data_IF_566832108331
#
_entry.id   IF_566832108331
#
_cell.length_a   1.000
_cell.length_b   1.000
_cell.length_c   1.000
_cell.angle_alpha   90.00
_cell.angle_beta   90.00
_cell.angle_gamma   90.00
#
_symmetry.space_group_name_H-M   'P 1'
#
loop_
_entity.id
_entity.type
_entity.pdbx_description
1 polymer ?
#
# COMPACT_ATOMS: atom_id res chain seq x y z
N UNK A 1 4.41 6.14 13.52
CA UNK A 1 2.26 5.89 13.32
C UNK A 1 2.89 5.26 11.91
N UNK A 2 1.91 4.24 11.30
CA UNK A 2 2.09 3.89 10.29
C UNK A 2 1.32 4.36 8.85
N UNK A 3 2.05 3.80 7.98
CA UNK A 3 1.79 4.92 6.85
C UNK A 3 1.06 3.50 5.75
N UNK A 4 0.69 2.27 6.19
CA UNK A 4 0.37 1.11 5.16
C UNK A 4 0.26 0.15 5.64
N UNK A 5 -1.18 -0.39 5.03
CA UNK A 5 -1.83 -1.50 5.70
C UNK A 5 -1.05 -2.31 6.11
N UNK A 6 -0.10 -3.32 4.70
CA UNK A 6 -0.03 -4.48 4.84
C UNK A 6 1.66 -4.24 6.10
N UNK A 7 2.26 -2.98 5.90
CA UNK A 7 3.04 -3.12 6.69
C UNK A 7 2.86 -2.66 8.11
N UNK A 8 2.35 -1.90 8.68
CA UNK A 8 1.41 -1.72 9.89
C UNK A 8 0.96 -3.31 10.29
N UNK A 9 0.12 -3.80 9.85
CA UNK A 9 -0.58 -5.23 10.30
C UNK A 9 0.48 -6.31 10.41
N UNK A 10 1.55 -6.20 9.20
CA UNK A 10 2.76 -7.19 9.92
C UNK A 10 3.44 -6.53 11.34
N UNK A 11 4.06 -5.09 11.44
CA UNK A 11 4.30 -4.38 12.42
C UNK A 11 3.60 -5.14 13.91
N UNK A 12 2.44 -4.69 13.89
CA UNK A 12 1.16 -5.08 14.68
C UNK A 12 1.24 -6.37 15.41
N UNK A 13 1.52 -7.44 13.95
CA UNK A 13 1.40 -9.12 14.30
C UNK A 13 2.70 -8.81 15.26
N UNK A 14 4.26 -8.97 14.96
CA UNK A 14 5.45 -9.00 15.60
C UNK A 14 5.44 -8.00 16.87
N UNK A 15 4.22 -6.72 17.37
CA UNK A 15 4.38 -6.23 18.06
C UNK A 15 3.90 -7.26 19.56
N UNK A 16 1.96 -7.83 19.03
CA UNK A 16 1.93 -8.80 20.10
C UNK A 16 2.55 -10.66 20.44
N UNK A 17 2.77 -10.61 19.23
CA UNK A 17 3.73 -12.36 19.28
C UNK A 17 5.19 -12.34 20.03
N UNK A 18 5.86 -10.93 20.20
CA UNK A 18 7.26 -11.22 20.92
C UNK A 18 7.23 -11.22 22.35
N UNK A 19 7.96 -12.87 22.72
CA UNK A 19 8.22 -12.56 24.46
C UNK A 19 8.96 -11.86 24.96
N UNK A 20 9.89 -10.90 23.67
CA UNK A 20 10.73 -9.57 24.56
C UNK A 20 9.83 -8.32 23.42
N UNK A 21 10.52 -7.16 23.94
CA UNK A 21 9.94 -6.12 23.38
C UNK A 21 10.97 -6.45 21.80
N UNK A 22 10.03 -5.70 20.79
CA UNK A 22 10.33 -5.63 19.33
C UNK A 22 11.68 -4.59 19.20
N UNK A 23 13.14 -5.01 18.87
CA UNK A 23 13.81 -4.29 18.66
C UNK A 23 13.98 -3.00 17.75
N UNK A 24 14.00 -1.45 18.71
CA UNK A 24 13.79 -0.26 18.26
C UNK A 24 14.33 -0.09 16.53
N UNK A 25 15.22 -0.92 16.21
CA UNK A 25 15.35 -0.93 14.41
C UNK A 25 14.61 -1.57 13.77
N UNK A 26 13.96 -2.50 14.64
CA UNK A 26 12.66 -3.08 12.90
C UNK A 26 11.26 -2.15 13.01
N UNK A 27 11.93 -1.01 12.43
CA UNK A 27 10.93 -0.62 12.06
C UNK A 27 9.60 -0.64 10.87
N UNK A 28 8.50 0.03 10.91
CA UNK A 28 7.65 -0.15 9.72
C UNK A 28 8.91 -0.24 8.42
N UNK A 29 9.50 0.97 7.92
CA UNK A 29 10.39 0.97 6.95
C UNK A 29 11.49 -0.04 7.10
N UNK A 30 12.00 -0.51 7.69
CA UNK A 30 12.43 -1.56 7.87
C UNK A 30 11.78 -2.88 7.56
N UNK A 31 10.54 -3.05 8.23
CA UNK A 31 9.56 -4.29 7.76
C UNK A 31 9.29 -4.24 6.38
N UNK A 32 9.38 -2.48 5.63
CA UNK A 32 9.05 -2.22 4.06
C UNK A 32 10.18 -3.38 3.15
N UNK A 33 11.42 -2.51 3.73
CA UNK A 33 12.56 -2.94 2.76
C UNK A 33 12.51 -4.10 3.05
N UNK A 34 12.57 -4.89 4.34
CA UNK A 34 12.71 -7.08 4.15
C UNK A 34 10.89 -7.42 3.22
N UNK A 35 10.16 -6.61 2.95
CA UNK A 35 9.36 -7.37 2.36
C UNK A 35 9.74 -7.13 0.52
N UNK A 36 10.53 -5.91 -0.06
CA UNK A 36 11.08 -5.45 -0.79
C UNK A 36 11.24 -4.42 -1.52
N UNK A 37 10.87 -3.14 -0.81
CA UNK A 37 10.53 -1.93 -0.87
C UNK A 37 9.64 -1.61 -2.08
N UNK A 38 9.92 -0.42 -2.45
CA UNK A 38 8.99 -0.39 -3.49
C UNK A 38 8.97 -1.37 -4.77
N UNK A 39 7.87 -0.83 -5.09
CA UNK A 39 7.30 -1.51 -6.78
C UNK A 39 6.46 -0.36 -7.62
N UNK A 40 6.32 -1.65 -8.40
CA UNK A 40 5.41 -0.78 -9.94
C UNK A 40 4.06 -1.36 -10.18
N UNK A 41 3.57 -0.80 -10.42
CA UNK A 41 2.23 -1.54 -10.87
C UNK A 41 1.15 -0.31 -10.97
N UNK A 42 0.89 -0.70 -12.66
CA UNK A 42 0.05 0.28 -13.37
C UNK A 42 -1.01 -0.66 -14.11
N UNK A 43 -2.13 0.01 -13.81
CA UNK A 43 -3.48 -0.55 -14.39
C UNK A 43 -4.85 0.50 -14.36
N UNK A 44 -5.53 0.58 -15.83
CA UNK A 44 -6.53 1.41 -16.10
C UNK A 44 -7.52 -0.23 -16.72
N UNK A 45 -8.55 0.18 -16.37
CA UNK A 45 -9.78 -0.88 -16.54
C UNK A 45 -10.83 0.67 -17.47
N UNK A 46 -11.28 0.05 -18.30
CA UNK A 46 -12.79 0.93 -19.18
C UNK A 46 -13.67 -0.37 -19.55
N UNK A 47 -14.80 -0.19 -19.53
CA UNK A 47 -15.93 -0.62 -19.27
C UNK A 47 -16.84 -0.21 -20.00
N UNK A 48 -17.23 0.35 -21.65
CA UNK A 48 -18.00 1.00 -22.58
C UNK A 48 -19.31 0.50 -22.39
N UNK A 49 -19.36 -0.43 -21.81
CA UNK A 49 -20.93 -0.96 -21.60
C UNK A 49 -21.74 -0.14 -19.93
N UNK A 50 -20.71 -0.35 -19.10
CA UNK A 50 -21.22 -0.11 -17.92
C UNK A 50 -20.50 1.53 -17.41
N UNK A 51 -20.66 2.35 -18.71
CA UNK A 51 -19.77 3.35 -18.64
C UNK A 51 -18.44 3.64 -17.46
N UNK A 52 -18.06 2.69 -16.97
CA UNK A 52 -17.13 2.61 -16.14
C UNK A 52 -15.49 2.46 -16.55
N UNK A 53 -14.82 3.67 -15.85
CA UNK A 53 -13.55 3.61 -15.51
C UNK A 53 -12.79 3.25 -14.39
N UNK A 54 -11.10 2.88 -14.09
CA UNK A 54 -10.80 2.58 -12.79
C UNK A 54 -9.14 2.35 -13.40
N UNK A 55 -8.47 3.16 -12.19
CA UNK A 55 -6.96 3.69 -12.14
C UNK A 55 -6.56 3.01 -10.70
N UNK A 56 -5.37 2.33 -11.54
CA UNK A 56 -5.01 1.69 -10.10
C UNK A 56 -3.37 1.51 -10.15
N UNK A 57 -2.67 2.00 -9.08
CA UNK A 57 -1.19 1.94 -8.75
C UNK A 57 -0.85 0.68 -7.72
N UNK A 58 0.28 0.23 -8.22
CA UNK A 58 1.14 -0.71 -7.24
C UNK A 58 2.30 0.16 -6.87
N UNK A 59 2.81 0.40 -5.61
CA UNK A 59 3.44 0.96 -5.38
C UNK A 59 4.61 0.30 -4.59
N UNK A 60 4.80 -0.72 -4.27
CA UNK A 60 5.10 -1.65 -3.61
C UNK A 60 5.69 -3.04 -3.84
N UNK A 61 6.72 -3.36 -3.55
CA UNK A 61 7.32 -4.74 -4.36
C UNK A 61 6.33 -5.94 -3.96
N UNK A 62 5.75 -6.85 -5.07
CA UNK A 62 4.83 -7.76 -4.62
C UNK A 62 3.30 -6.92 -4.73
N UNK A 63 3.26 -5.81 -4.91
CA UNK A 63 1.66 -5.29 -4.95
C UNK A 63 0.70 -6.27 -5.29
N UNK A 64 0.70 -7.23 -5.96
CA UNK A 64 -0.82 -8.19 -5.94
C UNK A 64 -0.75 -9.42 -5.29
N UNK A 65 0.10 -9.25 -4.22
CA UNK A 65 -0.09 -9.98 -3.27
C UNK A 65 0.09 -9.65 -1.86
N UNK A 66 -0.32 -8.86 -1.02
CA UNK A 66 0.26 -8.83 0.30
C UNK A 66 0.26 -10.22 0.89
N UNK A 67 0.05 -11.13 1.18
CA UNK A 67 0.45 -12.50 1.59
C UNK A 67 1.62 -12.96 0.82
N UNK A 68 1.89 -12.58 -0.04
CA UNK A 68 3.53 -13.19 -0.49
C UNK A 68 4.39 -12.24 0.20
N UNK A 69 4.07 -10.64 0.24
CA UNK A 69 4.85 -9.91 0.82
C UNK A 69 5.01 -10.04 2.56
N UNK A 70 4.02 -10.17 3.16
CA UNK A 70 3.59 -10.61 4.84
C UNK A 70 4.51 -11.97 4.70
N UNK A 71 3.73 -12.94 4.33
CA UNK A 71 4.98 -14.02 4.27
C UNK A 71 6.29 -14.27 4.32
N UNK A 72 6.59 -13.42 3.23
CA UNK A 72 8.09 -13.31 2.83
C UNK A 72 9.00 -12.49 4.03
N UNK A 73 8.55 -11.34 4.23
CA UNK A 73 8.85 -11.18 5.30
C UNK A 73 9.45 -11.66 6.62
N UNK A 74 8.42 -11.98 6.77
CA UNK A 74 8.14 -12.68 8.07
C UNK A 74 8.86 -13.97 8.16
N UNK A 75 8.99 -14.70 6.70
CA UNK A 75 10.24 -15.88 6.82
C UNK A 75 11.48 -15.10 6.68
N UNK A 76 11.84 -14.35 6.47
CA UNK A 76 13.19 -13.58 5.96
C UNK A 76 13.32 -13.53 7.37
N UNK A 77 12.60 -12.84 8.33
CA UNK A 77 12.91 -13.02 9.93
C UNK A 77 13.14 -14.34 10.81
N UNK A 78 12.87 -15.34 9.99
CA UNK A 78 12.93 -16.80 10.30
C UNK A 78 11.51 -17.23 11.04
N UNK A 79 10.28 -16.46 11.10
CA UNK A 79 9.24 -16.94 11.18
C UNK A 79 8.51 -17.97 10.24
N UNK A 80 7.38 -18.85 11.01
CA UNK A 80 6.71 -19.48 10.10
C UNK A 80 5.50 -19.30 9.83
N UNK A 81 4.93 -18.40 9.03
CA UNK A 81 3.68 -18.20 8.63
C UNK A 81 2.92 -19.23 8.50
N UNK A 82 1.63 -19.19 8.94
CA UNK A 82 0.99 -19.70 8.28
C UNK A 82 -0.26 -18.72 7.05
N UNK A 83 -1.04 -19.01 6.62
CA UNK A 83 -2.06 -18.67 5.95
C UNK A 83 -3.10 -19.68 6.20
N UNK A 84 -4.69 -18.99 6.40
CA UNK A 84 -5.82 -20.34 6.31
C UNK A 84 -6.59 -19.53 5.12
N UNK A 85 -7.34 -19.69 4.52
CA UNK A 85 -8.37 -19.42 3.21
C UNK A 85 -9.42 -20.63 3.39
N UNK A 86 -11.11 -19.70 3.20
CA UNK A 86 -12.18 -20.92 3.31
C UNK A 86 -13.00 -19.97 2.64
N UNK A 87 -14.30 -20.45 1.88
CA UNK A 87 -15.05 -19.69 1.28
C UNK A 87 -16.34 -19.47 2.24
N UNK A 88 -16.30 -20.62 3.25
CA UNK A 88 -17.31 -20.95 4.02
C UNK A 88 -17.04 -19.54 5.19
N UNK A 89 -18.10 -18.71 4.80
CA UNK A 89 -17.84 -17.58 5.87
C UNK A 89 -18.09 -17.56 7.39
N UNK A 90 -18.82 -18.88 7.93
CA UNK A 90 -18.91 -19.49 8.98
C UNK A 90 -17.80 -20.15 9.53
N UNK A 91 -17.63 -20.98 9.02
CA UNK A 91 -15.78 -21.90 9.12
C UNK A 91 -14.81 -20.65 9.04
N UNK A 92 -14.88 -19.63 8.46
CA UNK A 92 -13.49 -18.52 8.72
C UNK A 92 -13.29 -17.87 9.69
N UNK A 93 -15.02 -17.53 10.35
CA UNK A 93 -15.16 -16.50 11.66
C UNK A 93 -15.06 -17.96 12.82
N UNK A 94 -15.31 -18.89 13.03
CA UNK A 94 -14.96 -20.22 13.86
C UNK A 94 -13.95 -19.76 14.31
N UNK A 95 -12.78 -20.36 12.74
CA UNK A 95 -11.34 -20.60 12.99
C UNK A 95 -10.81 -19.39 13.36
N UNK A 96 -10.91 -17.96 12.92
CA UNK A 96 -10.63 -16.65 13.63
C UNK A 96 -10.65 -16.76 15.32
N UNK A 97 -12.12 -16.79 15.63
CA UNK A 97 -12.37 -16.58 16.77
C UNK A 97 -11.61 -17.65 17.68
N UNK A 98 -11.61 -19.27 17.19
CA UNK A 98 -10.77 -19.97 17.76
C UNK A 98 -8.82 -20.08 17.79
N UNK A 99 -8.46 -19.08 17.15
CA UNK A 99 -7.21 -18.77 17.11
C UNK A 99 -6.83 -17.29 17.78
N UNK A 100 -7.93 -16.26 18.01
CA UNK A 100 -8.24 -15.13 19.05
C UNK A 100 -8.03 -15.41 19.97
N UNK A 101 -9.81 -16.14 20.63
CA UNK A 101 -9.39 -16.53 21.92
C UNK A 101 -8.87 -17.56 22.59
N UNK A 102 -7.51 -18.42 21.44
CA UNK A 102 -6.33 -18.72 22.01
C UNK A 102 -5.26 -18.19 22.41
N UNK A 103 -5.82 -17.03 22.38
CA UNK A 103 -4.27 -15.76 22.39
C UNK A 103 -3.18 -16.03 21.02
N UNK A 104 -3.46 -15.92 19.93
CA UNK A 104 -3.15 -15.75 18.62
C UNK A 104 -4.06 -14.66 18.09
N UNK A 105 -3.01 -13.47 17.66
CA UNK A 105 -3.77 -12.36 16.93
C UNK A 105 -3.33 -12.75 15.66
N UNK A 106 -4.32 -12.48 14.89
CA UNK A 106 -4.42 -13.08 13.26
C UNK A 106 -4.42 -11.52 12.28
N UNK A 107 -3.74 -11.80 11.41
CA UNK A 107 -3.80 -10.48 10.41
C UNK A 107 -4.84 -11.07 9.29
N UNK A 108 -6.05 -10.04 8.98
CA UNK A 108 -6.82 -10.84 8.20
C UNK A 108 -7.15 -9.68 7.00
N UNK A 109 -7.48 -9.97 5.38
CA UNK A 109 -7.96 -9.09 4.63
C UNK A 109 -9.20 -8.75 4.78
N UNK A 110 -9.51 -7.59 4.72
CA UNK A 110 -10.85 -6.93 4.98
C UNK A 110 -11.39 -5.95 3.82
N UNK A 111 -12.53 -5.82 3.53
CA UNK A 111 -13.13 -4.70 2.52
C UNK A 111 -13.13 -3.43 3.11
N UNK A 112 -12.28 -2.63 2.57
CA UNK A 112 -12.11 -1.31 3.06
C UNK A 112 -12.81 -0.54 3.48
N UNK A 113 -14.30 -0.85 2.62
CA UNK A 113 -15.68 0.16 2.83
C UNK A 113 -16.30 -0.20 4.75
N UNK A 114 -15.70 -1.66 4.53
CA UNK A 114 -15.79 -1.69 6.48
C UNK A 114 -15.65 -0.30 7.54
N UNK A 115 -14.53 0.59 6.79
CA UNK A 115 -13.78 1.63 7.59
C UNK A 115 -14.19 2.79 6.88
N UNK A 116 -14.61 2.81 5.76
CA UNK A 116 -14.53 4.27 4.99
C UNK A 116 -16.35 4.31 4.72
N UNK A 117 -16.91 3.17 4.37
CA UNK A 117 -18.22 3.47 4.15
C UNK A 117 -19.51 3.21 4.96
N UNK A 118 -20.60 3.74 5.07
CA UNK A 118 -21.61 3.18 5.52
C UNK A 118 -22.04 1.71 4.92
N UNK A 119 -22.17 1.23 3.99
CA UNK A 119 -22.29 -0.15 4.05
C UNK A 119 -21.31 -0.93 2.91
N UNK A 120 -21.26 -2.11 3.03
CA UNK A 120 -19.92 -2.66 2.43
C UNK A 120 -20.48 -3.20 1.05
N UNK A 121 -20.13 -2.88 0.47
CA UNK A 121 -20.39 -2.68 -1.04
C UNK A 121 -19.64 -4.17 -1.66
N UNK A 122 -19.95 -5.16 -2.60
CA UNK A 122 -19.70 -6.10 -2.72
C UNK A 122 -18.69 -6.29 -3.86
N UNK A 123 -17.14 -6.79 -3.94
CA UNK A 123 -16.41 -6.76 -4.40
C UNK A 123 -15.09 -5.71 -4.32
N UNK A 124 -15.38 -5.34 -2.54
CA UNK A 124 -14.29 -4.25 -2.81
C UNK A 124 -13.03 -4.23 -2.26
N UNK A 125 -12.31 -3.57 -2.31
CA UNK A 125 -10.81 -3.87 -2.28
C UNK A 125 -10.24 -4.29 -0.95
N UNK A 126 -9.18 -4.94 -0.65
CA UNK A 126 -8.99 -5.32 0.65
C UNK A 126 -8.12 -4.40 1.21
N UNK A 127 -7.76 -3.92 2.23
CA UNK A 127 -6.88 -3.64 3.24
C UNK A 127 -6.45 -4.65 4.20
N UNK A 128 -5.54 -4.99 4.97
CA UNK A 128 -4.91 -5.72 6.37
C UNK A 128 -4.71 -5.15 7.54
N UNK A 129 -5.62 -6.16 8.70
CA UNK A 129 -5.65 -5.62 9.40
C UNK A 129 -5.28 -6.47 10.91
N UNK A 130 -4.69 -6.56 11.78
CA UNK A 130 -4.27 -7.34 12.99
C UNK A 130 -5.54 -7.59 14.00
N UNK A 131 -6.53 -8.30 14.15
CA UNK A 131 -7.46 -8.80 14.97
C UNK A 131 -6.86 -9.33 16.19
N UNK A 132 -6.76 -8.78 17.37
CA UNK A 132 -6.28 -9.43 18.58
C UNK A 132 -7.40 -9.76 19.60
N UNK A 133 -8.57 -9.49 19.59
CA UNK A 133 -9.90 -9.82 20.73
C UNK A 133 -10.94 -9.89 19.92
N UNK A 134 -11.37 -10.72 20.16
CA UNK A 134 -13.47 -10.51 19.61
C UNK A 134 -14.12 -10.97 20.80
N UNK A 135 -15.30 -9.66 21.27
CA UNK A 135 -15.96 -10.33 22.60
C UNK A 135 -17.37 -10.76 21.77
N UNK A 136 -17.46 -11.45 21.98
CA UNK A 136 -19.10 -12.42 21.29
C UNK A 136 -20.39 -11.75 22.12
N UNK A 137 -19.91 -11.53 24.05
CA UNK A 137 -21.34 -11.05 24.00
C UNK A 137 -21.62 -9.20 24.00
N UNK A 138 -20.39 -8.68 23.81
CA UNK A 138 -20.72 -7.19 23.08
C UNK A 138 -20.61 -7.43 21.59
N UNK A 139 -20.28 -8.38 20.64
CA UNK A 139 -20.12 -7.98 19.43
C UNK A 139 -19.81 -7.73 18.46
N UNK A 140 -18.47 -7.06 19.19
CA UNK A 140 -17.42 -6.07 18.46
C UNK A 140 -16.16 -6.83 18.62
N UNK A 141 -15.11 -6.82 17.47
CA UNK A 141 -13.76 -6.98 17.17
C UNK A 141 -13.08 -5.81 17.28
N UNK A 142 -11.99 -6.17 18.04
CA UNK A 142 -10.80 -5.26 17.95
C UNK A 142 -9.63 -5.44 16.71
N UNK A 143 -9.65 -4.30 15.47
CA UNK A 143 -8.67 -4.58 14.59
C UNK A 143 -7.77 -3.34 14.42
N UNK A 144 -6.46 -3.79 14.96
CA UNK A 144 -5.56 -2.90 14.65
C UNK A 144 -4.52 -2.28 13.10
N UNK A 145 -4.88 -1.29 12.54
CA UNK A 145 -4.77 -0.78 11.41
C UNK A 145 -3.29 -0.03 11.65
N UNK A 146 -2.88 1.04 11.03
CA UNK A 146 -1.98 2.43 11.08
C UNK A 146 -1.81 2.95 11.63
N UNK A 147 -3.01 3.15 12.58
CA UNK A 147 -2.93 3.92 14.40
C UNK A 147 -2.46 3.22 15.03
N UNK A 148 -2.09 3.42 16.38
CA UNK A 148 -1.64 3.38 17.78
C UNK A 148 -2.73 2.35 18.39
N UNK A 149 -4.55 2.75 18.57
CA UNK A 149 -5.21 2.59 18.99
C UNK A 149 -6.21 1.79 17.56
N UNK A 150 -6.38 0.44 18.51
CA UNK A 150 -7.24 -0.71 17.42
C UNK A 150 -8.83 -0.12 17.00
N UNK A 151 -9.31 0.09 16.22
CA UNK A 151 -10.93 0.29 16.04
C UNK A 151 -11.38 -0.99 16.09
N UNK A 152 -12.55 -0.63 17.01
CA UNK A 152 -13.61 -1.17 16.71
C UNK A 152 -14.77 -1.19 16.28
N UNK A 153 -14.89 -2.82 15.63
CA UNK A 153 -16.49 -3.05 14.13
C UNK A 153 -17.05 -4.02 15.17
N UNK A 154 -18.36 -4.40 14.31
CA UNK A 154 -19.11 -5.10 15.04
C UNK A 154 -18.28 -6.77 14.18
N UNK A 155 -18.74 -7.66 15.25
CA UNK A 155 -18.92 -9.05 14.02
C UNK A 155 -19.47 -9.15 13.05
N UNK A 156 -20.76 -8.30 12.85
CA UNK A 156 -21.24 -8.88 11.30
C UNK A 156 -20.64 -7.90 10.44
N UNK A 157 -20.02 -6.95 10.55
CA UNK A 157 -19.23 -6.21 9.74
C UNK A 157 -17.58 -7.02 9.25
N UNK A 158 -17.38 -7.25 10.04
CA UNK A 158 -15.80 -8.16 10.01
C UNK A 158 -16.16 -9.75 9.54
N UNK A 159 -17.26 -10.43 9.42
CA UNK A 159 -17.90 -11.34 8.43
C UNK A 159 -18.01 -10.83 7.13
N UNK A 160 -19.22 -9.85 6.88
CA UNK A 160 -19.59 -9.40 5.76
C UNK A 160 -17.89 -8.34 4.70
N UNK A 161 -16.99 -7.92 5.56
CA UNK A 161 -16.48 -7.46 4.90
C UNK A 161 -15.22 -8.48 4.55
N UNK A 162 -14.82 -9.61 5.24
CA UNK A 162 -13.83 -10.44 4.60
C UNK A 162 -14.91 -11.54 3.74
N UNK A 163 -15.67 -11.52 3.43
CA UNK A 163 -16.55 -11.86 2.30
C UNK A 163 -16.78 -11.31 1.31
N UNK A 164 -16.96 -10.02 0.93
CA UNK A 164 -16.78 -9.32 -0.06
C UNK A 164 -16.28 -8.61 -0.49
N UNK A 165 -14.57 -9.46 -0.74
CA UNK A 165 -13.43 -8.70 -1.61
C UNK A 165 -13.64 -9.12 -2.90
N UNK A 166 -13.05 -8.35 -3.87
CA UNK A 166 -12.89 -8.64 -5.10
C UNK A 166 -12.45 -9.78 -6.01
N UNK A 167 -11.45 -10.42 -5.36
CA UNK A 167 -10.89 -11.87 -5.60
C UNK A 167 -11.37 -12.87 -4.87
N UNK A 168 -11.72 -14.13 -5.35
CA UNK A 168 -11.93 -15.39 -4.62
C UNK A 168 -10.55 -15.83 -4.48
N UNK A 169 -9.20 -15.56 -4.15
CA UNK A 169 -8.03 -15.53 -3.92
C UNK A 169 -7.71 -14.75 -2.55
N UNK A 170 -8.49 -14.12 -1.84
CA UNK A 170 -8.33 -13.42 -0.61
C UNK A 170 -9.08 -13.31 -0.11
N UNK A 171 -10.70 -13.61 -0.06
CA UNK A 171 -11.80 -13.79 0.97
C UNK A 171 -11.34 -14.93 2.00
N UNK A 172 -12.08 -14.35 2.75
CA UNK A 172 -11.66 -14.71 4.17
C UNK A 172 -9.97 -15.62 4.31
N UNK A 173 -9.00 -14.61 3.75
CA UNK A 173 -7.55 -15.23 3.89
C UNK A 173 -7.39 -14.78 5.89
N UNK A 174 -6.73 -15.34 6.30
CA UNK A 174 -6.04 -15.57 7.09
C UNK A 174 -4.35 -15.63 7.76
N UNK A 175 -3.86 -14.94 7.85
CA UNK A 175 -1.98 -14.87 8.43
C UNK A 175 -1.77 -14.63 9.62
N UNK A 176 -0.70 -15.97 10.22
CA UNK A 176 -0.70 -16.39 11.67
C UNK A 176 0.52 -16.73 11.71
N UNK A 177 1.06 -16.47 13.00
CA UNK A 177 2.46 -17.76 13.34
C UNK A 177 1.85 -19.13 13.93
N UNK A 178 2.02 -19.86 13.87
CA UNK A 178 1.83 -21.68 14.03
C UNK A 178 2.10 -21.75 15.63
N UNK A 179 3.26 -20.72 16.17
CA UNK A 179 4.20 -20.87 17.73
C UNK A 179 4.76 -19.67 17.74
N UNK A 180 4.51 -19.18 19.22
CA UNK A 180 5.76 -18.18 19.76
C UNK A 180 7.21 -18.33 19.76
N UNK A 181 7.58 -18.44 18.75
CA UNK A 181 8.70 -18.59 18.60
C UNK A 181 9.77 -17.45 19.06
N UNK A 182 10.48 -17.99 19.89
CA UNK A 182 11.52 -17.12 20.31
C UNK A 182 12.91 -16.81 19.13
N UNK A 183 12.12 -16.06 17.97
CA UNK A 183 13.24 -15.84 16.90
C UNK A 183 14.23 -14.91 17.49
N UNK A 184 15.12 -15.37 16.86
CA UNK A 184 16.74 -14.41 17.51
C UNK A 184 16.27 -12.61 16.47
N UNK A 185 16.32 -11.52 16.94
CA UNK A 185 15.34 -10.72 16.28
C UNK A 185 17.02 -10.22 16.28
N UNK A 186 18.19 -10.48 16.49
CA UNK A 186 19.45 -9.76 16.60
C UNK A 186 19.52 -8.52 15.07
N UNK A 187 20.43 -8.15 15.56
CA UNK A 187 21.10 -6.62 14.60
C UNK A 187 21.37 -7.27 12.90
N UNK A 188 22.17 -8.45 13.26
CA UNK A 188 22.54 -9.06 12.16
C UNK A 188 21.29 -10.12 11.20
N UNK A 189 20.93 -10.35 12.06
CA UNK A 189 19.55 -11.15 11.19
C UNK A 189 18.45 -10.75 10.80
N UNK A 190 18.20 -9.88 10.81
CA UNK A 190 17.55 -8.68 10.83
C UNK A 190 18.47 -7.36 9.54
N UNK A 191 19.41 -7.34 9.15
CA UNK A 191 20.31 -6.77 8.36
C UNK A 191 20.46 -8.26 7.27
N UNK A 192 20.66 -9.15 7.47
CA UNK A 192 20.37 -10.95 6.58
C UNK A 192 19.09 -10.86 5.69
N UNK A 193 17.96 -10.19 6.75
CA UNK A 193 16.40 -9.90 6.00
C UNK A 193 16.70 -8.76 5.24
N UNK A 194 16.98 -8.18 5.70
CA UNK A 194 16.84 -6.48 4.57
C UNK A 194 18.01 -6.84 2.87
N UNK A 195 18.95 -7.42 3.28
CA UNK A 195 19.31 -8.21 2.16
C UNK A 195 18.45 -8.67 1.05
N UNK A 196 17.66 -9.92 2.02
CA UNK A 196 16.88 -10.83 0.83
C UNK A 196 15.54 -9.92 0.54
N UNK A 197 15.24 -8.60 1.09
CA UNK A 197 14.49 -7.98 0.76
C UNK A 197 15.20 -6.99 -0.51
N UNK A 198 16.21 -6.41 -0.58
CA UNK A 198 16.49 -5.78 -1.67
C UNK A 198 16.69 -6.58 -3.24
N UNK A 199 16.78 -7.86 -2.91
CA UNK A 199 16.62 -9.24 -4.19
C UNK A 199 16.13 -9.23 -4.06
N UNK A 200 14.46 -9.01 -3.46
CA UNK A 200 13.15 -9.55 -3.79
C UNK A 200 12.77 -8.06 -5.05
N UNK A 201 12.59 -7.23 -4.43
CA UNK A 201 13.09 -5.58 -4.87
C UNK A 201 13.08 -5.93 -6.38
N UNK A 202 14.63 -6.33 -6.42
CA UNK A 202 14.91 -6.35 -7.46
C UNK A 202 14.43 -7.28 -8.18
N UNK A 203 14.11 -8.41 -7.70
CA UNK A 203 13.60 -9.13 -8.98
C UNK A 203 11.88 -8.99 -9.53
N UNK A 204 11.57 -8.36 -8.60
CA UNK A 204 10.63 -7.80 -9.04
C UNK A 204 10.01 -6.54 -9.95
N UNK A 205 11.33 -6.05 -9.77
CA UNK A 205 11.29 -4.77 -10.56
C UNK A 205 11.87 -5.33 -12.16
N UNK A 206 12.88 -6.15 -11.97
CA UNK A 206 13.30 -6.57 -13.49
C UNK A 206 13.05 -7.42 -14.23
N UNK A 207 12.57 -8.71 -13.37
CA UNK A 207 11.78 -9.96 -14.21
C UNK A 207 9.85 -9.80 -13.86
N UNK A 208 9.39 -8.79 -14.18
CA UNK A 208 7.79 -8.76 -14.46
C UNK A 208 7.38 -9.78 -14.95
N UNK A 209 6.21 -10.25 -14.61
CA UNK A 209 5.51 -11.31 -15.30
C UNK A 209 4.94 -10.87 -16.80
N UNK A 210 4.28 -9.74 -16.43
CA UNK A 210 3.63 -8.74 -17.37
C UNK A 210 4.04 -7.48 -17.64
N UNK A 211 4.19 -6.74 -18.75
CA UNK A 211 4.58 -5.17 -18.31
C UNK A 211 4.00 -4.27 -17.77
N UNK A 212 2.46 -4.03 -17.43
CA UNK A 212 2.41 -3.86 -15.97
C UNK A 212 2.60 -3.71 -15.14
N UNK A 213 3.81 -4.47 -14.69
CA UNK A 213 4.83 -4.90 -13.35
C UNK A 213 5.81 -4.35 -13.35
N UNK A 214 7.11 -4.24 -12.65
CA UNK A 214 7.79 -4.01 -12.76
C UNK A 214 8.03 -2.28 -13.55
N UNK A 215 9.57 -2.54 -13.60
CA UNK A 215 10.11 -0.72 -13.87
C UNK A 215 9.23 -0.21 -15.49
N UNK A 216 8.98 -1.29 -16.15
CA UNK A 216 8.40 -0.78 -17.27
C UNK A 216 6.75 -0.90 -17.62
N UNK A 217 6.00 -1.25 -16.36
CA UNK A 217 4.76 -0.17 -15.94
C UNK A 217 4.67 1.36 -15.62
N UNK A 218 5.94 2.01 -15.30
CA UNK A 218 6.36 3.37 -15.43
C UNK A 218 6.05 3.48 -17.10
N UNK A 219 6.83 3.01 -17.91
CA UNK A 219 6.98 3.00 -19.38
C UNK A 219 5.60 2.54 -20.03
N UNK A 220 4.72 1.74 -19.24
CA UNK A 220 3.31 1.92 -20.07
C UNK A 220 2.51 2.92 -19.70
N UNK A 221 2.62 3.47 -18.39
CA UNK A 221 1.96 4.52 -17.91
C UNK A 221 2.07 5.77 -18.66
N UNK A 222 3.40 6.03 -19.03
CA UNK A 222 3.88 7.49 -19.48
C UNK A 222 3.56 6.77 -20.78
N UNK A 223 3.21 6.05 -21.66
CA UNK A 223 3.11 5.47 -22.71
C UNK A 223 1.51 6.00 -22.93
N UNK A 224 0.63 5.24 -22.08
CA UNK A 224 -0.71 5.67 -22.31
C UNK A 224 -1.24 7.01 -22.19
N UNK A 225 -0.60 7.74 -21.29
CA UNK A 225 -0.79 9.20 -21.33
C UNK A 225 -0.90 10.12 -22.67
N UNK A 226 0.36 9.73 -23.47
CA UNK A 226 0.49 10.33 -24.59
C UNK A 226 0.18 9.89 -25.82
N UNK A 227 -0.12 8.84 -25.75
CA UNK A 227 -0.87 7.51 -27.18
C UNK A 227 -2.05 8.09 -27.01
N UNK A 228 -2.28 7.74 -29.24
CA UNK A 228 -3.71 7.92 -29.54
C UNK A 228 -4.59 6.65 -29.51
N UNK A 229 -4.13 5.48 -28.88
CA UNK A 229 -4.94 4.04 -29.43
C UNK A 229 -5.98 4.27 -28.48
N UNK A 230 -7.03 3.18 -28.94
CA UNK A 230 -8.20 2.72 -27.72
C UNK A 230 -7.71 3.12 -25.94
N UNK A 231 -6.46 2.39 -25.79
CA UNK A 231 -5.68 2.39 -24.45
C UNK A 231 -5.08 3.27 -23.93
N UNK A 232 -5.14 4.54 -24.79
CA UNK A 232 -4.43 5.99 -24.19
C UNK A 232 -5.39 6.50 -22.93
N UNK A 233 -4.96 7.42 -21.94
CA UNK A 233 -5.70 8.03 -21.59
C UNK A 233 -6.77 8.99 -22.27
N UNK A 234 -6.29 9.27 -23.47
CA UNK A 234 -7.56 10.58 -23.94
C UNK A 234 -8.56 9.59 -24.50
N UNK A 235 -8.26 8.15 -25.07
CA UNK A 235 -9.55 7.70 -24.90
C UNK A 235 -10.75 7.33 -24.13
N UNK A 236 -9.89 6.74 -22.88
CA UNK A 236 -10.54 5.60 -21.93
C UNK A 236 -11.08 7.03 -20.72
N UNK A 237 -10.84 8.52 -20.35
CA UNK A 237 -10.75 9.28 -19.63
C UNK A 237 -10.84 10.57 -20.65
N UNK A 238 -12.23 10.57 -21.52
CA UNK A 238 -12.75 11.18 -22.71
C UNK A 238 -13.56 12.06 -22.11
N UNK A 239 -14.48 11.76 -21.16
CA UNK A 239 -15.24 12.60 -20.32
C UNK A 239 -14.41 13.18 -19.03
N UNK A 240 -15.08 13.96 -18.41
CA UNK A 240 -14.58 15.16 -17.20
C UNK A 240 -14.87 13.85 -16.03
N UNK A 241 -16.37 12.83 -16.03
CA UNK A 241 -16.05 11.93 -14.66
C UNK A 241 -15.13 10.77 -14.83
N UNK A 242 -14.22 10.53 -15.89
CA UNK A 242 -13.66 9.50 -15.78
C UNK A 242 -12.63 10.01 -15.78
N UNK A 243 -12.51 11.55 -16.34
CA UNK A 243 -11.20 12.26 -15.54
C UNK A 243 -11.08 12.38 -14.55
N UNK A 244 -11.50 13.28 -13.73
CA UNK A 244 -12.08 13.20 -11.85
C UNK A 244 -11.59 12.15 -11.52
N UNK A 245 -12.41 10.99 -11.75
CA UNK A 245 -12.19 9.79 -11.44
C UNK A 245 -10.82 8.77 -11.35
N UNK A 246 -10.00 9.31 -12.14
CA UNK A 246 -8.45 8.74 -12.53
C UNK A 246 -7.09 9.49 -11.73
N UNK A 247 -7.70 10.98 -11.56
CA UNK A 247 -6.57 11.83 -11.20
C UNK A 247 -7.36 11.96 -9.54
N UNK A 248 -8.73 11.27 -9.10
CA UNK A 248 -9.00 11.29 -7.49
C UNK A 248 -7.80 9.71 -7.27
N UNK A 249 -8.33 8.84 -7.91
CA UNK A 249 -7.30 8.09 -7.71
C UNK A 249 -5.86 8.05 -7.82
N UNK A 250 -5.27 8.96 -8.92
CA UNK A 250 -3.67 9.14 -8.88
C UNK A 250 -3.32 9.54 -7.52
N UNK A 251 -3.63 10.59 -6.41
CA UNK A 251 -3.75 11.40 -5.25
C UNK A 251 -4.28 10.15 -4.09
N UNK A 252 -4.79 9.52 -4.08
CA UNK A 252 -5.55 8.34 -3.27
C UNK A 252 -4.16 7.32 -3.14
N UNK A 253 -4.00 6.72 -4.38
CA UNK A 253 -2.55 5.77 -4.42
C UNK A 253 -1.52 6.17 -4.01
N UNK A 254 -1.00 7.41 -4.14
CA UNK A 254 0.27 8.21 -4.04
C UNK A 254 0.16 8.64 -2.34
N UNK A 255 -0.90 9.06 -1.76
CA UNK A 255 -0.99 10.01 -1.02
C UNK A 255 -1.43 8.95 0.10
N UNK A 256 -2.79 8.57 0.03
CA UNK A 256 -3.78 8.29 1.39
C UNK A 256 -3.31 6.68 1.36
N UNK A 257 -2.69 6.16 0.14
CA UNK A 257 -2.58 4.50 0.45
C UNK A 257 -1.27 4.18 0.97
N UNK A 258 -0.22 5.15 1.04
CA UNK A 258 1.31 5.25 1.33
C UNK A 258 1.65 5.93 2.63
N UNK A 259 3.16 6.55 2.21
CA UNK A 259 3.69 7.07 2.90
C UNK A 259 3.46 8.89 2.33
N UNK A 260 2.76 8.92 1.67
CA UNK A 260 2.35 10.35 1.14
C UNK A 260 3.36 10.56 0.06
N UNK A 261 4.28 9.27 -0.08
CA UNK A 261 5.26 9.57 -1.25
C UNK A 261 5.11 8.39 -2.24
N UNK A 262 4.25 7.62 -2.48
CA UNK A 262 4.42 6.21 -3.13
C UNK A 262 5.21 5.27 -2.60
N UNK A 263 5.66 5.30 -1.27
CA UNK A 263 6.06 4.66 -0.52
C UNK A 263 8.07 4.61 -0.49
N UNK A 264 8.29 5.90 -1.46
CA UNK A 264 9.62 5.96 -1.84
C UNK A 264 10.82 6.49 -0.70
N UNK A 265 9.57 6.93 0.26
CA UNK A 265 10.45 8.37 1.05
C UNK A 265 11.11 7.02 2.48
N UNK A 266 9.45 5.99 2.91
CA UNK A 266 9.77 4.82 3.24
C UNK A 266 10.77 3.87 3.07
N UNK A 267 10.81 3.87 2.18
CA UNK A 267 11.93 3.05 1.22
C UNK A 267 13.46 3.62 1.46
N UNK A 268 13.36 4.85 0.92
CA UNK A 268 14.88 5.87 1.39
C UNK A 268 15.38 5.64 2.79
N UNK A 269 14.49 5.96 3.87
CA UNK A 269 14.62 5.77 5.11
C UNK A 269 15.48 4.01 5.28
N UNK A 270 14.76 2.93 4.64
CA UNK A 270 15.59 2.03 5.16
C UNK A 270 16.74 1.40 4.43
N UNK A 271 17.05 2.02 3.03
CA UNK A 271 18.21 1.96 2.68
C UNK A 271 18.99 3.03 3.43
N UNK A 272 19.12 4.03 4.24
CA UNK A 272 19.83 4.84 4.76
C UNK A 272 20.36 4.22 5.95
N UNK A 273 19.28 3.34 6.91
CA UNK A 273 19.27 2.73 7.78
C UNK A 273 20.54 1.70 7.75
N UNK A 274 20.06 0.96 6.69
CA UNK A 274 20.86 -0.96 6.31
C UNK A 274 22.04 0.05 6.09
N UNK A 275 22.60 0.77 5.26
CA UNK A 275 23.70 1.48 4.03
C UNK A 275 24.78 1.83 5.19
N UNK A 276 23.79 2.45 7.01
CA UNK A 276 24.75 3.40 7.64
C UNK A 276 25.26 1.79 8.31
N UNK A 277 24.32 1.07 8.55
CA UNK A 277 24.93 -0.21 9.49
C UNK A 277 25.99 -0.67 8.45
N UNK A 278 25.98 -0.88 7.89
CA UNK A 278 27.53 -2.07 6.68
C UNK A 278 28.12 -1.26 6.36
N UNK A 279 27.76 -0.06 6.09
CA UNK A 279 29.00 1.46 5.65
C UNK A 279 29.34 1.07 4.15
N UNK A 280 27.65 0.77 3.57
CA UNK A 280 27.88 0.55 2.23
C UNK A 280 26.95 2.03 1.67
N UNK A 281 28.06 2.88 0.87
CA UNK A 281 27.47 4.22 0.33
C UNK A 281 26.37 3.86 -0.60
N UNK A 282 26.85 2.45 -1.39
CA UNK A 282 25.47 2.70 -2.87
C UNK A 282 24.15 2.51 -2.04
N UNK A 283 23.78 1.91 -0.99
CA UNK A 283 22.82 1.86 -0.78
C UNK A 283 22.21 3.43 -0.05
N UNK A 284 23.19 4.06 0.21
CA UNK A 284 22.95 5.25 0.56
C UNK A 284 22.64 6.50 -0.50
N UNK A 285 23.13 6.59 -1.86
CA UNK A 285 23.46 6.69 -2.75
C UNK A 285 21.68 6.29 -3.69
N UNK A 286 21.55 5.12 -3.46
CA UNK A 286 19.98 4.48 -4.28
C UNK A 286 18.97 5.36 -3.00
N UNK A 287 19.25 5.19 -1.94
CA UNK A 287 18.03 6.31 -0.75
C UNK A 287 18.00 7.29 -1.13
N UNK A 288 19.04 8.02 -1.67
CA UNK A 288 19.22 8.90 -2.10
C UNK A 288 17.83 9.42 -3.61
N UNK A 289 18.73 8.97 -4.36
CA UNK A 289 17.16 8.81 -5.72
C UNK A 289 16.15 8.25 -5.12
N UNK A 290 15.91 7.43 -4.59
CA UNK A 290 14.24 7.20 -3.83
C UNK A 290 13.43 8.11 -3.57
N UNK A 291 14.09 9.10 -2.29
CA UNK A 291 13.65 9.94 -1.96
C UNK A 291 13.74 11.80 -3.20
N UNK A 292 14.16 11.20 -3.80
CA UNK A 292 14.41 12.34 -4.84
C UNK A 292 13.04 11.91 -5.54
N UNK A 293 12.81 10.88 -6.15
CA UNK A 293 11.71 10.66 -7.04
C UNK A 293 10.19 10.05 -6.45
N UNK A 294 10.49 10.10 -4.82
CA UNK A 294 9.29 10.49 -4.07
C UNK A 294 8.80 11.59 -3.77
N UNK A 295 9.70 12.61 -4.13
CA UNK A 295 9.04 14.11 -4.17
C UNK A 295 8.54 14.03 -5.45
N UNK A 296 8.75 13.35 -6.45
CA UNK A 296 8.28 13.86 -8.14
C UNK A 296 6.63 12.67 -8.26
N UNK A 297 6.96 11.57 -7.14
CA UNK A 297 5.83 10.52 -7.30
C UNK A 297 4.74 11.93 -6.33
N UNK A 298 4.92 12.57 -5.38
CA UNK A 298 4.40 13.70 -4.67
C UNK A 298 4.17 14.67 -5.57
N UNK A 299 4.27 15.32 -6.38
CA UNK A 299 4.38 16.06 -7.38
C UNK A 299 3.02 15.73 -8.13
N UNK A 300 3.02 14.64 -8.80
CA UNK A 300 1.88 13.67 -10.18
C UNK A 300 0.98 13.56 -9.14
N UNK A 301 0.70 13.42 -7.66
CA UNK A 301 -0.44 13.71 -7.20
C UNK A 301 -0.84 15.09 -6.71
N UNK A 302 -0.11 15.81 -6.61
CA UNK A 302 -0.59 17.29 -6.38
C UNK A 302 -0.98 17.71 -7.71
N UNK A 303 -0.31 18.12 -8.85
CA UNK A 303 -0.96 17.57 -10.81
C UNK A 303 -1.71 17.42 -11.02
N UNK A 304 -2.18 16.34 -10.55
CA UNK A 304 -3.67 15.34 -10.83
C UNK A 304 -4.28 16.03 -10.25
N UNK A 305 -4.49 16.61 -8.84
CA UNK A 305 -5.61 17.43 -8.02
C UNK A 305 -4.87 18.98 -8.21
N UNK A 306 -4.84 19.39 -9.40
CA UNK A 306 -4.39 21.10 -9.68
C UNK A 306 -5.25 21.59 -8.85
N UNK A 307 -4.92 22.68 -7.75
CA UNK A 307 -5.71 23.51 -6.79
C UNK A 307 -5.72 25.00 -7.97
N UNK A 308 -6.31 24.81 -8.95
CA UNK A 308 -6.69 25.89 -10.03
C UNK A 308 -7.56 25.64 -9.73
N UNK A 309 -8.30 24.67 -9.67
CA UNK A 309 -9.92 24.23 -9.85
C UNK A 309 -10.21 24.01 -8.29
N UNK A 310 -10.49 24.46 -7.98
CA UNK A 310 -11.44 25.11 -6.42
C UNK A 310 -12.27 23.70 -6.37
N UNK A 311 -12.82 22.83 -7.10
CA UNK A 311 -13.07 21.52 -6.52
C UNK A 311 -11.92 20.36 -6.12
N UNK A 312 -10.79 20.58 -6.76
CA UNK A 312 -9.58 19.57 -6.88
C UNK A 312 -8.68 20.28 -4.95
N UNK A 313 -9.59 21.75 -5.06
CA UNK A 313 -8.40 22.01 -3.60
C UNK A 313 -8.76 21.60 -2.70
N UNK A 314 -10.47 21.85 -2.60
CA UNK A 314 -11.31 21.07 -1.32
C UNK A 314 -11.22 19.61 -1.37
N UNK A 315 -10.89 19.01 -2.40
CA UNK A 315 -10.72 17.40 -2.79
C UNK A 315 -9.58 17.28 -1.28
N UNK A 316 -8.55 18.16 -1.62
CA UNK A 316 -7.20 17.70 -1.11
C UNK A 316 -7.11 18.13 0.51
N UNK A 317 -7.96 19.38 0.73
CA UNK A 317 -8.19 19.68 2.12
C UNK A 317 -8.86 18.81 2.95
N UNK A 318 -9.90 18.07 2.71
CA UNK A 318 -10.71 16.84 2.34
C UNK A 318 -9.65 15.74 3.06
N UNK A 319 -9.03 15.18 2.10
CA UNK A 319 -7.65 14.01 2.71
C UNK A 319 -7.18 14.39 3.82
N UNK A 320 -6.80 15.91 3.74
CA UNK A 320 -5.59 16.11 5.09
C UNK A 320 -6.82 16.07 6.28
N UNK A 321 -7.79 16.77 6.39
CA UNK A 321 -8.48 16.74 7.22
C UNK A 321 -8.74 14.73 7.97
N UNK A 322 -9.12 14.36 6.84
CA UNK A 322 -9.68 13.03 7.05
C UNK A 322 -8.11 12.15 7.93
N UNK A 323 -7.10 12.31 7.32
CA UNK A 323 -5.40 11.71 7.54
C UNK A 323 -5.54 12.20 9.03
N UNK A 324 -5.70 13.52 9.58
CA UNK A 324 -5.46 14.33 10.60
C UNK A 324 -6.30 13.56 11.87
N UNK A 325 -7.96 13.68 11.35
CA UNK A 325 -8.96 12.94 11.83
C UNK A 325 -8.77 11.12 12.61
N UNK A 326 -8.24 10.68 11.46
CA UNK A 326 -8.06 9.22 11.47
C UNK A 326 -6.87 8.93 12.50
N UNK A 327 -6.27 9.98 12.92
CA UNK A 327 -5.33 9.79 13.90
C UNK A 327 -4.79 10.71 14.92
N UNK A 328 -6.31 10.97 15.10
CA UNK A 328 -6.49 11.95 16.73
C UNK A 328 -6.93 11.06 17.90
N UNK A 329 -6.98 11.17 19.03
CA UNK A 329 -7.57 10.22 20.06
C UNK A 329 -8.94 10.69 19.66
N UNK A 330 -9.53 11.55 19.35
CA UNK A 330 -10.84 12.32 18.96
C UNK A 330 -11.76 11.36 18.32
N UNK A 331 -11.13 10.66 17.09
CA UNK A 331 -11.35 9.51 16.14
C UNK A 331 -12.57 8.97 16.42
N UNK A 332 -13.78 9.12 15.78
CA UNK A 332 -14.51 7.72 15.98
C UNK A 332 -15.15 7.52 14.42
N UNK A 333 -15.07 6.14 14.22
CA UNK A 333 -15.36 5.59 13.25
C UNK A 333 -16.73 5.70 12.40
N UNK A 334 -18.14 6.11 13.07
CA UNK A 334 -19.32 6.81 12.44
C UNK A 334 -18.73 8.09 11.83
N UNK A 335 -18.10 9.18 12.26
CA UNK A 335 -17.19 10.49 12.03
C UNK A 335 -16.68 10.07 10.70
N UNK A 336 -16.01 10.05 10.57
CA UNK A 336 -14.87 9.05 9.43
C UNK A 336 -15.24 9.03 8.67
N UNK A 337 -16.53 7.52 8.58
CA UNK A 337 -17.32 7.53 7.14
C UNK A 337 -17.71 8.20 6.45
N UNK A 338 -18.47 9.71 7.74
CA UNK A 338 -19.21 10.40 7.19
C UNK A 338 -18.32 11.15 6.63
N UNK A 339 -17.21 11.69 6.86
CA UNK A 339 -16.36 12.65 5.86
C UNK A 339 -15.68 11.60 5.04
N UNK A 340 -15.50 10.57 4.96
CA UNK A 340 -15.47 10.29 3.21
C UNK A 340 -16.59 9.92 2.54
N UNK A 341 -17.73 9.90 3.20
CA UNK A 341 -18.65 10.01 2.19
C UNK A 341 -19.39 11.51 1.42
N UNK A 342 -18.68 12.84 2.63
CA UNK A 342 -18.75 14.28 2.14
C UNK A 342 -17.39 14.36 1.02
N UNK A 343 -16.32 13.74 0.96
CA UNK A 343 -15.41 13.52 0.32
C UNK A 343 -15.39 13.53 -1.43
N UNK A 344 -16.64 11.66 -1.03
CA UNK A 344 -17.10 11.05 -2.09
C UNK A 344 -18.18 12.20 -2.80
N UNK A 345 -19.03 12.53 -2.28
CA UNK A 345 -19.96 13.56 -3.09
C UNK A 345 -19.25 15.04 -3.46
N UNK A 346 -18.21 15.16 -3.07
CA UNK A 346 -17.30 16.36 -3.47
C UNK A 346 -16.36 15.69 -4.78
N UNK A 347 -16.46 14.69 -5.28
CA UNK A 347 -15.91 14.10 -6.05
C UNK A 347 -16.80 13.56 -7.41
N UNK A 348 -17.96 13.51 -7.05
CA UNK A 348 -19.18 13.56 -7.58
C UNK A 348 -19.47 14.61 -8.26
N UNK A 349 -19.80 16.01 -7.36
CA UNK A 349 -19.92 16.95 -7.84
C UNK A 349 -18.79 17.47 -8.95
N UNK A 350 -17.80 17.33 -8.53
CA UNK A 350 -16.55 17.99 -10.07
C UNK A 350 -16.76 17.01 -10.92
N UNK A 351 -17.19 16.11 -10.87
CA UNK A 351 -17.38 14.93 -11.87
C UNK A 351 -18.42 15.46 -13.42
N UNK A 352 -19.12 16.03 -12.66
CA UNK A 352 -20.56 16.99 -13.67
C UNK A 352 -20.59 18.07 -13.35
N UNK A 353 -19.72 18.91 -12.60
CA UNK A 353 -19.64 20.40 -12.68
C UNK A 353 -18.24 20.75 -13.60
N UNK A 354 -16.95 20.19 -13.17
CA UNK A 354 -15.95 21.00 -13.93
C UNK A 354 -15.72 20.35 -15.76
N UNK A 355 -15.67 21.89 -15.85
CA UNK A 355 -15.03 22.01 -17.37
C UNK A 355 -13.60 22.44 -17.45
N UNK A 356 -13.01 20.95 -18.18
CA UNK A 356 -11.57 20.97 -18.72
C UNK A 356 -11.93 20.19 -20.31
N UNK A 357 -10.79 21.56 -21.26
CA UNK A 357 -11.13 21.63 -21.98
C UNK A 357 -10.35 20.27 -22.73
N UNK A 358 -10.18 19.95 -23.99
CA UNK A 358 -9.47 18.83 -24.35
C UNK A 358 -8.08 19.19 -24.46
N UNK A 359 -7.77 20.90 -24.85
CA UNK A 359 -6.19 21.08 -24.79
C UNK A 359 -5.81 20.96 -23.28
N UNK A 360 -6.53 21.38 -21.96
CA UNK A 360 -5.91 21.54 -20.98
C UNK A 360 -5.68 19.77 -20.32
N UNK A 361 -6.40 19.15 -20.46
CA UNK A 361 -6.29 16.93 -20.78
C UNK A 361 -5.13 16.76 -21.19
N UNK A 362 -4.87 17.46 -22.85
CA UNK A 362 -3.49 17.15 -23.30
C UNK A 362 -2.25 16.93 -22.65
N UNK A 363 -2.58 18.62 -22.24
CA UNK A 363 -1.61 19.27 -21.62
C UNK A 363 -1.18 18.79 -20.58
N UNK A 364 -2.15 19.04 -19.60
CA UNK A 364 -2.00 18.16 -17.99
C UNK A 364 -1.66 16.57 -17.93
N UNK A 365 -1.89 15.34 -19.18
CA UNK A 365 -1.49 14.26 -19.36
C UNK A 365 0.02 14.26 -20.31
N UNK A 366 0.66 15.16 -20.84
CA UNK A 366 1.74 15.55 -21.26
C UNK A 366 2.96 15.49 -19.98
N UNK A 367 2.46 16.88 -18.92
CA UNK A 367 2.83 16.87 -18.18
C UNK A 367 3.19 16.14 -17.14
N UNK A 368 2.35 15.12 -16.90
CA UNK A 368 2.48 13.40 -16.00
C UNK A 368 3.39 12.67 -16.12
N UNK A 369 3.53 12.67 -17.55
CA UNK A 369 4.20 11.90 -18.67
C UNK A 369 5.54 12.29 -18.64
N UNK A 370 5.98 13.02 -18.58
CA UNK A 370 7.19 14.11 -18.35
C UNK A 370 7.69 13.61 -16.93
N UNK A 371 7.01 13.97 -16.02
CA UNK A 371 7.09 13.30 -14.07
C UNK A 371 7.65 11.96 -14.08
N UNK A 372 6.43 10.95 -14.87
CA UNK A 372 6.98 9.37 -14.97
C UNK A 372 8.19 9.42 -15.66
N UNK A 373 8.88 9.63 -16.59
CA UNK A 373 9.72 9.71 -17.19
C UNK A 373 10.95 10.13 -16.23
N UNK A 374 11.15 11.39 -15.57
CA UNK A 374 11.97 11.74 -14.66
C UNK A 374 11.64 10.61 -13.36
N UNK A 375 10.63 10.18 -13.14
CA UNK A 375 11.10 9.02 -12.12
C UNK A 375 11.74 7.52 -12.47
N UNK A 376 11.16 7.26 -13.89
CA UNK A 376 11.61 6.34 -14.38
C UNK A 376 13.22 6.52 -14.77
N UNK A 377 13.95 7.54 -14.66
CA UNK A 377 15.37 7.64 -14.77
C UNK A 377 16.10 7.12 -13.48
N UNK A 378 15.83 8.14 -12.17
CA UNK A 378 16.31 8.41 -11.38
C UNK A 378 16.16 6.72 -10.56
N UNK A 379 14.85 6.00 -10.76
CA UNK A 379 14.65 4.57 -10.03
C UNK A 379 15.62 3.42 -11.26
N UNK A 380 15.48 3.74 -12.45
CA UNK A 380 16.38 3.18 -13.06
C UNK A 380 18.16 3.23 -12.65
N UNK A 381 18.73 4.30 -12.08
CA UNK A 381 20.00 4.49 -11.69
C UNK A 381 20.31 3.92 -10.06
N UNK A 382 19.13 3.99 -9.53
CA UNK A 382 18.82 3.32 -8.12
C UNK A 382 19.24 2.31 -8.28
N UNK A 383 18.20 1.42 -9.37
CA UNK A 383 18.03 -0.29 -9.07
C UNK A 383 19.22 -0.97 -9.50
N UNK A 384 20.14 -0.27 -10.71
CA UNK A 384 21.66 -0.53 -10.54
C UNK A 384 22.83 -0.55 -9.43
N UNK A 385 22.54 0.58 -8.73
CA UNK A 385 22.88 1.11 -7.21
C UNK A 385 22.94 -0.05 -6.32
N UNK A 386 21.31 -0.19 -6.37
CA UNK A 386 21.11 -1.84 -5.37
C UNK A 386 21.90 -3.02 -5.46
N UNK A 387 21.70 -3.25 -7.19
CA UNK A 387 22.30 -4.08 -7.94
C UNK A 387 23.72 -4.25 -7.41
N UNK A 388 24.34 -3.25 -7.88
CA UNK A 388 26.21 -3.17 -7.59
C UNK A 388 26.45 -3.69 -5.42
N UNK A 389 25.71 -2.74 -4.87
CA UNK A 389 25.35 -2.82 -3.27
C UNK A 389 25.18 -4.21 -3.56
N UNK A 390 24.38 -5.11 -3.53
CA UNK A 390 24.45 -6.45 -3.15
C UNK A 390 25.57 -7.97 -3.48
N UNK A 391 26.47 -6.57 -4.54
CA UNK A 391 27.59 -7.72 -5.24
C UNK A 391 28.82 -7.67 -3.86
N UNK A 392 28.82 -6.39 -3.33
CA UNK A 392 29.87 -5.44 -1.92
C UNK A 392 29.90 -6.85 -1.31
N UNK A 393 31.18 -6.75 -0.99
CA UNK A 393 32.12 -7.34 0.20
C UNK A 393 31.57 -6.71 1.59
N UNK A 394 30.90 -5.56 1.80
CA UNK A 394 30.32 -5.29 2.32
C UNK A 394 28.94 -6.04 3.44
N UNK A 395 28.37 -6.70 2.92
CA UNK A 395 27.58 -7.63 3.48
C UNK A 395 28.16 -8.75 4.04
N UNK A 396 29.32 -9.05 3.23
CA UNK A 396 30.19 -10.72 4.27
C UNK A 396 31.15 -10.48 5.01
N UNK A 397 31.39 -8.88 4.78
CA UNK A 397 32.26 -8.63 6.18
C UNK A 397 31.59 -8.30 7.86
N UNK A 398 30.31 -7.67 7.04
CA UNK A 398 29.13 -7.69 8.71
C UNK A 398 28.33 -8.98 8.40
N UNK A 399 28.17 -10.11 7.76
CA UNK A 399 27.47 -10.68 7.91
C UNK A 399 28.40 -12.30 8.15
N UNK A 400 29.74 -11.88 8.30
CA UNK A 400 30.70 -12.90 8.95
C UNK A 400 30.69 -12.76 10.26
#
# INVERSE_FOLDING_TARGET
MGFHSDTSALFNLLKHHPKKPLPDFLTEEMLLGIGGGAGYGYFTFFYEKEDFSSFYLGTRALWESSELFISGALKALGFQPAVQQTKDRKAAFEKLDKQVSGGNPVIVAINEDVFRKKSISPNGYQIYGLVSDINKETGIVKIALQKDIPIEISIEDLILGRDHLATRKIINQSIFLKEPADQDLSLKKIIAAARTGIETGLKSAHNPRMSNFGITALDRWKTSLTASNKQSFGKIFHNTAHLVNALYYTYYWIVENTDGYALRRSYSTFLNMVGEIIHEPLLLEAGGLYEKAGLIWRQIAEDSLNSEYDEFLLMKEKFQELNKFYHSEEFRLKEYKQMNADLLELKAEASEQLQVTETDRKELFTHLAGLICQIQTLEKEALIKLEEALHSKKWEDYLS
#
